data_IF_935803721287
#
_entry.id   IF_935803721287
#
_cell.length_a   1.000
_cell.length_b   1.000
_cell.length_c   1.000
_cell.angle_alpha   90.00
_cell.angle_beta   90.00
_cell.angle_gamma   90.00
#
_symmetry.space_group_name_H-M   'P 1'
#
loop_
_entity.id
_entity.type
_entity.pdbx_description
1 polymer ?
#
# COMPACT_ATOMS: atom_id res chain seq x y z
N UNK A 1 -48.67 -25.42 -28.10
CA UNK A 1 -48.22 -24.47 -27.83
C UNK A 1 -49.62 -23.21 -27.74
N UNK A 2 -50.03 -22.80 -26.86
CA UNK A 2 -51.07 -22.07 -26.67
C UNK A 2 -50.80 -21.15 -27.09
N UNK A 3 -51.76 -20.06 -27.86
CA UNK A 3 -51.69 -19.26 -28.62
C UNK A 3 -51.69 -17.83 -28.06
N UNK A 4 -51.52 -17.73 -26.81
CA UNK A 4 -52.18 -16.64 -25.47
C UNK A 4 -50.85 -16.24 -25.17
N UNK A 5 -49.07 -16.61 -25.56
CA UNK A 5 -47.88 -15.85 -25.51
C UNK A 5 -47.35 -15.51 -26.70
N UNK A 6 -48.20 -14.49 -27.64
CA UNK A 6 -47.99 -13.78 -28.49
C UNK A 6 -47.90 -12.58 -28.28
N UNK A 7 -47.15 -11.39 -28.45
CA UNK A 7 -46.89 -9.89 -28.51
C UNK A 7 -46.63 -9.72 -29.89
N UNK A 8 -47.15 -8.60 -30.13
CA UNK A 8 -47.20 -7.51 -31.53
C UNK A 8 -45.69 -6.58 -31.37
N UNK A 9 -45.11 -6.40 -32.24
CA UNK A 9 -43.60 -5.30 -32.00
C UNK A 9 -44.22 -4.60 -33.35
N UNK A 10 -43.92 -3.52 -33.51
CA UNK A 10 -43.02 -2.43 -34.70
C UNK A 10 -42.28 -3.26 -35.48
N UNK A 11 -42.36 -4.11 -36.68
CA UNK A 11 -41.09 -4.68 -37.08
C UNK A 11 -39.78 -3.78 -37.00
N UNK A 12 -39.65 -2.62 -37.20
CA UNK A 12 -38.35 -1.73 -36.93
C UNK A 12 -38.00 -1.94 -35.64
N UNK A 13 -38.38 -1.93 -34.11
CA UNK A 13 -37.93 -2.39 -33.15
C UNK A 13 -37.14 -4.09 -33.39
N UNK A 14 -37.65 -4.74 -33.82
CA UNK A 14 -37.71 -6.05 -33.96
C UNK A 14 -36.15 -5.91 -34.85
N UNK A 15 -36.19 -5.22 -36.61
CA UNK A 15 -34.69 -5.06 -37.36
C UNK A 15 -34.10 -4.62 -36.29
N UNK A 16 -34.14 -3.39 -35.26
CA UNK A 16 -33.29 -2.89 -34.67
C UNK A 16 -32.35 -3.99 -33.31
N UNK A 17 -33.17 -4.78 -33.20
CA UNK A 17 -33.07 -5.74 -31.80
C UNK A 17 -31.86 -7.14 -32.86
N UNK A 18 -32.03 -7.27 -33.85
CA UNK A 18 -31.56 -8.10 -34.13
C UNK A 18 -30.20 -7.92 -34.92
N UNK A 19 -30.11 -6.62 -35.93
CA UNK A 19 -29.23 -5.76 -36.47
C UNK A 19 -27.85 -4.96 -35.00
N UNK A 20 -28.29 -5.08 -33.92
CA UNK A 20 -28.03 -4.71 -33.00
C UNK A 20 -27.72 -2.56 -33.43
N UNK A 21 -28.69 -2.61 -34.08
CA UNK A 21 -28.50 -0.77 -34.37
C UNK A 21 -28.38 0.49 -32.68
N UNK A 22 -27.94 0.84 -33.47
CA UNK A 22 -27.33 1.89 -31.98
C UNK A 22 -28.68 3.15 -32.07
N UNK A 23 -28.70 3.71 -31.21
CA UNK A 23 -29.64 4.82 -30.61
C UNK A 23 -31.29 4.72 -30.57
N UNK A 24 -31.44 3.10 -30.93
CA UNK A 24 -32.90 2.93 -30.71
C UNK A 24 -33.25 1.91 -29.51
N UNK A 25 -34.61 1.99 -28.44
CA UNK A 25 -34.67 1.41 -27.61
C UNK A 25 -35.04 -0.44 -27.63
N UNK A 26 -34.19 -1.17 -27.73
CA UNK A 26 -34.41 -2.86 -27.78
C UNK A 26 -34.83 -3.44 -27.03
N UNK A 27 -34.84 -2.88 -25.59
CA UNK A 27 -34.94 -3.88 -24.43
C UNK A 27 -36.11 -4.13 -24.03
N UNK A 28 -37.06 -3.59 -24.38
CA UNK A 28 -38.60 -4.46 -24.46
C UNK A 28 -38.65 -5.40 -24.97
N UNK A 29 -38.25 -5.12 -26.58
CA UNK A 29 -38.22 -6.68 -27.51
C UNK A 29 -37.27 -7.55 -27.28
N UNK A 30 -36.12 -7.33 -26.69
CA UNK A 30 -35.18 -8.13 -25.91
C UNK A 30 -35.27 -8.34 -24.79
N UNK A 31 -36.15 -8.18 -23.87
CA UNK A 31 -36.79 -8.86 -22.26
C UNK A 31 -37.99 -9.91 -22.56
N UNK A 32 -38.87 -9.31 -23.87
CA UNK A 32 -40.11 -10.23 -24.09
C UNK A 32 -39.81 -11.45 -24.76
N UNK A 33 -38.48 -10.85 -25.86
CA UNK A 33 -37.96 -12.44 -26.81
C UNK A 33 -37.39 -13.35 -25.66
N UNK A 34 -36.46 -12.89 -24.80
CA UNK A 34 -35.56 -13.75 -23.49
C UNK A 34 -36.77 -14.44 -23.08
N UNK A 35 -37.60 -13.98 -22.64
CA UNK A 35 -38.46 -14.43 -21.53
C UNK A 35 -38.30 -13.84 -20.22
N UNK A 36 -37.26 -12.90 -20.36
CA UNK A 36 -36.63 -12.22 -18.43
C UNK A 36 -36.50 -10.91 -18.38
N UNK A 37 -36.43 -9.73 -17.79
CA UNK A 37 -36.17 -8.64 -17.96
C UNK A 37 -34.33 -8.67 -18.16
N UNK A 38 -34.71 -7.54 -18.95
CA UNK A 38 -33.31 -7.02 -19.67
C UNK A 38 -33.22 -5.53 -19.36
N UNK A 39 -32.03 -4.94 -18.20
CA UNK A 39 -31.92 -3.52 -17.64
C UNK A 39 -30.99 -2.99 -18.99
N UNK A 40 -29.87 -4.02 -18.96
CA UNK A 40 -29.26 -3.48 -20.13
C UNK A 40 -28.69 -3.14 -21.07
N UNK A 41 -28.23 -2.47 -21.71
CA UNK A 41 -28.09 -2.10 -23.25
C UNK A 41 -27.44 -3.31 -23.85
N UNK A 42 -25.58 -3.38 -23.12
CA UNK A 42 -25.15 -4.87 -24.03
C UNK A 42 -25.94 -6.01 -23.64
N UNK A 43 -26.91 -6.39 -22.89
CA UNK A 43 -27.54 -7.48 -22.54
C UNK A 43 -28.65 -7.48 -23.64
N UNK A 44 -29.30 -6.70 -23.49
CA UNK A 44 -30.19 -6.64 -24.71
C UNK A 44 -29.61 -6.77 -26.48
N UNK A 45 -28.14 -6.12 -26.62
CA UNK A 45 -27.47 -6.26 -27.98
C UNK A 45 -26.89 -8.09 -28.06
N UNK A 46 -26.95 -8.54 -26.79
CA UNK A 46 -26.40 -10.20 -26.58
C UNK A 46 -27.49 -11.13 -26.84
N UNK A 47 -28.79 -10.52 -26.50
CA UNK A 47 -29.94 -11.26 -27.22
C UNK A 47 -30.32 -10.85 -28.37
N UNK A 48 -30.05 -9.80 -28.89
CA UNK A 48 -30.19 -9.89 -30.22
C UNK A 48 -29.62 -10.58 -31.49
N UNK A 49 -28.34 -11.40 -30.80
CA UNK A 49 -27.88 -12.12 -31.87
C UNK A 49 -28.43 -13.71 -31.71
N UNK A 50 -28.93 -14.01 -30.35
CA UNK A 50 -29.45 -14.91 -30.21
C UNK A 50 -31.29 -14.98 -31.14
N UNK A 51 -32.01 -14.03 -30.76
CA UNK A 51 -32.69 -13.74 -31.23
C UNK A 51 -33.02 -13.61 -33.00
N UNK A 52 -31.93 -13.14 -33.39
CA UNK A 52 -31.66 -13.00 -34.95
C UNK A 52 -31.42 -14.48 -35.57
N UNK A 53 -30.65 -15.70 -34.91
CA UNK A 53 -30.50 -16.99 -35.34
C UNK A 53 -32.26 -17.31 -34.93
N UNK A 54 -32.49 -17.38 -33.66
CA UNK A 54 -34.57 -18.19 -33.39
C UNK A 54 -35.26 -17.57 -34.87
N UNK A 55 -35.31 -16.03 -35.17
CA UNK A 55 -36.17 -15.61 -35.85
C UNK A 55 -35.83 -16.27 -37.71
N UNK A 56 -34.51 -15.99 -37.74
CA UNK A 56 -34.30 -16.95 -39.24
C UNK A 56 -35.12 -18.53 -39.21
N UNK A 57 -34.90 -19.20 -38.07
CA UNK A 57 -35.19 -20.56 -37.99
C UNK A 57 -36.86 -20.80 -38.26
N UNK A 58 -37.68 -19.29 -37.16
CA UNK A 58 -39.34 -19.96 -37.00
C UNK A 58 -39.77 -18.77 -37.90
N UNK A 59 -39.66 -17.70 -38.63
CA UNK A 59 -39.54 -16.89 -39.17
C UNK A 59 -38.79 -16.32 -40.72
N UNK A 60 -39.03 -17.05 -41.87
CA UNK A 60 -37.84 -17.51 -42.97
C UNK A 60 -38.07 -15.96 -43.68
N UNK A 61 -38.57 -15.03 -43.41
CA UNK A 61 -38.54 -14.15 -44.04
C UNK A 61 -37.64 -13.05 -43.56
N UNK A 62 -37.34 -12.73 -42.41
CA UNK A 62 -36.18 -12.45 -42.13
C UNK A 62 -34.77 -12.93 -42.70
N UNK A 63 -34.67 -14.07 -42.78
CA UNK A 63 -33.59 -14.50 -43.91
C UNK A 63 -33.45 -13.55 -44.95
N UNK A 64 -34.66 -13.05 -45.61
CA UNK A 64 -33.91 -12.33 -46.94
C UNK A 64 -33.90 -11.14 -46.57
N UNK A 65 -33.42 -10.34 -45.33
CA UNK A 65 -33.12 -9.16 -44.89
C UNK A 65 -31.71 -9.14 -44.34
N UNK A 66 -30.93 -8.11 -45.38
CA UNK A 66 -29.55 -8.35 -45.19
C UNK A 66 -29.51 -6.82 -44.50
N UNK A 67 -28.52 -6.43 -43.43
CA UNK A 67 -28.30 -5.29 -43.42
C UNK A 67 -26.82 -5.07 -43.22
N UNK A 68 -26.27 -3.79 -44.28
CA UNK A 68 -25.25 -3.54 -44.90
C UNK A 68 -25.22 -2.21 -44.23
N UNK A 69 -23.66 -1.81 -43.98
CA UNK A 69 -23.27 -0.58 -43.34
C UNK A 69 -23.56 0.77 -43.93
N UNK A 70 -23.78 0.27 -45.47
CA UNK A 70 -23.95 1.42 -46.34
C UNK A 70 -25.23 1.58 -47.03
N UNK A 71 -25.92 1.10 -46.36
CA UNK A 71 -27.67 1.47 -46.66
C UNK A 71 -28.14 2.25 -45.64
N UNK A 72 -29.26 3.11 -45.77
CA UNK A 72 -29.74 4.21 -45.15
C UNK A 72 -30.54 2.98 -43.92
N UNK A 73 -31.02 3.59 -42.56
CA UNK A 73 -32.00 2.29 -41.92
C UNK A 73 -33.45 2.53 -42.66
N UNK A 74 -33.41 3.72 -42.79
CA UNK A 74 -35.17 4.16 -43.44
C UNK A 74 -35.15 3.05 -44.71
N UNK A 75 -34.57 3.10 -45.26
CA UNK A 75 -34.49 2.00 -46.63
C UNK A 75 -34.82 0.59 -46.42
N UNK A 76 -33.63 0.30 -45.33
CA UNK A 76 -33.47 -1.24 -44.59
C UNK A 76 -35.21 -1.76 -44.04
N UNK A 77 -35.57 -0.54 -43.16
CA UNK A 77 -37.05 -0.66 -42.35
C UNK A 77 -37.69 -0.75 -43.29
N UNK A 78 -38.14 0.13 -44.33
CA UNK A 78 -39.07 -0.20 -45.15
C UNK A 78 -39.19 -1.23 -46.23
N UNK A 79 -37.56 -2.14 -46.81
CA UNK A 79 -37.90 -3.19 -47.13
C UNK A 79 -38.30 -4.31 -45.87
N UNK A 80 -38.18 -4.47 -45.21
CA UNK A 80 -38.69 -5.20 -43.85
C UNK A 80 -40.20 -4.63 -43.92
N UNK A 81 -40.67 -3.95 -44.00
CA UNK A 81 -41.71 -3.76 -43.77
C UNK A 81 -42.89 -4.45 -44.85
N UNK A 82 -42.17 -4.00 -46.84
CA UNK A 82 -42.90 -4.11 -47.67
C UNK A 82 -42.84 -5.90 -47.48
N UNK A 83 -41.75 -6.17 -46.43
CA UNK A 83 -41.81 -8.39 -46.98
C UNK A 83 -42.44 -8.69 -45.91
N UNK A 84 -42.70 -8.39 -44.70
CA UNK A 84 -42.72 -8.47 -43.54
C UNK A 84 -44.00 -8.34 -42.82
N UNK A 85 -44.90 -6.71 -43.65
CA UNK A 85 -45.19 -6.01 -42.84
C UNK A 85 -44.70 -5.19 -41.71
N UNK A 86 -45.86 -4.12 -41.34
CA UNK A 86 -45.62 -2.95 -40.39
C UNK A 86 -45.20 -3.43 -38.77
N UNK A 87 -45.87 -4.41 -38.46
CA UNK A 87 -45.82 -5.01 -37.11
C UNK A 87 -45.80 -6.74 -37.57
N UNK A 88 -44.91 -7.59 -36.47
CA UNK A 88 -44.54 -8.79 -36.30
C UNK A 88 -45.32 -9.15 -35.28
N UNK A 89 -45.65 -10.53 -35.01
CA UNK A 89 -46.50 -11.10 -33.75
C UNK A 89 -45.05 -12.09 -33.35
N UNK A 90 -44.73 -11.72 -31.98
CA UNK A 90 -43.51 -12.94 -31.71
C UNK A 90 -44.14 -13.78 -30.43
N UNK A 91 -43.52 -14.87 -30.07
CA UNK A 91 -43.76 -15.50 -29.26
C UNK A 91 -42.35 -15.18 -28.18
N UNK A 92 -42.46 -15.99 -27.12
CA UNK A 92 -40.91 -15.60 -26.59
C UNK A 92 -39.67 -16.90 -26.86
N UNK A 93 -38.49 -16.63 -27.32
CA UNK A 93 -37.37 -17.96 -27.43
C UNK A 93 -37.79 -18.95 -26.96
N UNK A 94 -37.32 -20.11 -27.47
CA UNK A 94 -37.60 -21.65 -26.90
C UNK A 94 -36.43 -22.24 -27.46
N UNK A 95 -36.38 -23.28 -26.36
CA UNK A 95 -35.64 -24.54 -26.84
C UNK A 95 -33.95 -24.50 -26.58
N UNK A 96 -32.86 -24.70 -27.38
CA UNK A 96 -31.75 -24.42 -26.97
C UNK A 96 -31.85 -23.25 -27.17
N UNK A 97 -32.21 -22.18 -28.31
CA UNK A 97 -31.22 -20.69 -28.82
C UNK A 97 -31.84 -20.02 -27.15
N UNK A 98 -33.39 -20.47 -26.41
CA UNK A 98 -32.88 -20.14 -25.05
C UNK A 98 -32.25 -19.97 -24.32
N UNK A 99 -32.06 -21.51 -24.07
CA UNK A 99 -31.07 -22.17 -23.57
C UNK A 99 -29.89 -20.96 -23.16
N UNK A 100 -29.11 -20.97 -24.57
CA UNK A 100 -28.02 -20.21 -24.93
C UNK A 100 -27.72 -18.76 -24.16
N UNK A 101 -28.95 -18.16 -25.17
CA UNK A 101 -29.06 -16.98 -24.53
C UNK A 101 -29.44 -16.66 -22.69
N UNK A 102 -30.28 -17.29 -22.14
CA UNK A 102 -29.96 -17.91 -20.42
C UNK A 102 -28.60 -17.83 -20.12
N UNK A 103 -27.98 -18.48 -20.88
CA UNK A 103 -26.47 -18.78 -19.83
C UNK A 103 -25.73 -17.69 -20.30
N UNK A 104 -25.50 -17.16 -21.34
CA UNK A 104 -24.96 -15.62 -21.59
C UNK A 104 -25.53 -14.81 -20.57
N UNK A 105 -26.47 -14.24 -20.40
CA UNK A 105 -27.36 -13.16 -19.77
C UNK A 105 -26.69 -13.66 -18.07
N UNK A 106 -26.80 -14.95 -17.89
CA UNK A 106 -26.60 -15.27 -16.50
C UNK A 106 -25.25 -14.48 -16.23
N UNK A 107 -23.99 -15.41 -17.42
CA UNK A 107 -22.90 -15.01 -17.27
C UNK A 107 -22.58 -13.45 -17.43
N UNK A 108 -22.98 -12.75 -18.08
CA UNK A 108 -23.05 -11.44 -18.11
C UNK A 108 -23.20 -10.46 -16.79
N UNK A 109 -24.28 -10.93 -16.17
CA UNK A 109 -25.20 -10.84 -14.65
C UNK A 109 -24.04 -10.94 -13.99
N UNK A 110 -23.22 -12.16 -13.99
CA UNK A 110 -22.11 -12.74 -12.86
C UNK A 110 -21.01 -11.39 -13.01
N UNK A 111 -20.68 -11.41 -14.49
CA UNK A 111 -19.34 -10.55 -14.68
C UNK A 111 -19.66 -8.96 -14.08
N UNK A 112 -20.82 -8.82 -14.24
CA UNK A 112 -21.38 -6.91 -14.01
C UNK A 112 -20.88 -7.15 -12.40
N UNK A 113 -21.81 -8.13 -11.89
CA UNK A 113 -21.95 -7.64 -10.18
C UNK A 113 -20.07 -7.97 -9.26
N UNK A 114 -19.56 -9.05 -10.05
CA UNK A 114 -18.08 -8.99 -9.67
C UNK A 114 -16.79 -7.93 -9.80
N UNK A 115 -17.65 -7.54 -11.03
CA UNK A 115 -16.76 -6.00 -11.62
C UNK A 115 -17.36 -4.79 -10.03
N UNK A 116 -18.27 -4.93 -10.29
CA UNK A 116 -18.57 -3.93 -8.91
C UNK A 116 -17.87 -4.03 -7.75
N UNK A 117 -17.71 -5.69 -7.57
CA UNK A 117 -17.06 -5.70 -6.17
C UNK A 117 -15.93 -5.50 -6.19
N UNK A 118 -14.97 -5.97 -7.38
CA UNK A 118 -13.77 -5.35 -7.68
C UNK A 118 -13.63 -4.14 -7.94
N UNK A 119 -14.11 -3.15 -8.21
CA UNK A 119 -14.28 -1.84 -8.77
C UNK A 119 -14.02 -1.22 -6.79
N UNK A 120 -15.21 -1.24 -6.47
CA UNK A 120 -15.27 -1.18 -4.65
C UNK A 120 -14.05 -1.44 -3.76
N UNK A 121 -13.44 -2.95 -4.38
CA UNK A 121 -12.60 -3.38 -3.38
C UNK A 121 -11.36 -2.26 -3.59
N UNK A 122 -10.82 -2.13 -4.63
CA UNK A 122 -9.85 -1.28 -5.85
C UNK A 122 -9.63 -0.18 -4.72
N UNK A 123 -11.45 1.07 -4.70
CA UNK A 123 -11.01 1.93 -4.27
C UNK A 123 -10.95 1.76 -2.69
N UNK A 124 -11.32 1.16 -2.01
CA UNK A 124 -10.59 0.62 -0.35
C UNK A 124 -9.53 0.79 -0.33
N UNK A 125 -8.56 0.14 -1.41
CA UNK A 125 -7.66 -0.12 -1.42
C UNK A 125 -6.44 1.41 -1.81
N UNK A 126 -6.88 2.02 -2.80
CA UNK A 126 -5.89 3.11 -2.88
C UNK A 126 -6.43 3.79 -1.81
N UNK A 127 -7.74 4.08 -0.68
CA UNK A 127 -7.43 4.95 0.25
C UNK A 127 -6.37 4.16 1.53
N UNK A 128 -6.44 2.87 1.46
CA UNK A 128 -5.50 2.32 2.35
C UNK A 128 -3.97 2.72 1.97
N UNK A 129 -3.50 2.74 0.48
CA UNK A 129 -2.12 2.98 0.35
C UNK A 129 -2.08 4.63 0.31
N UNK A 130 -3.27 5.69 0.20
CA UNK A 130 -2.91 6.99 0.35
C UNK A 130 -3.10 7.06 2.10
N UNK A 131 -3.67 6.45 2.70
CA UNK A 131 -3.40 6.22 4.35
C UNK A 131 -1.75 5.88 4.95
N UNK A 132 -1.37 5.41 4.37
CA UNK A 132 -0.17 4.61 4.64
C UNK A 132 1.17 5.80 4.33
N UNK A 133 0.90 6.43 3.25
CA UNK A 133 1.97 7.30 2.52
C UNK A 133 2.86 8.14 3.95
N UNK A 134 2.27 8.45 4.72
CA UNK A 134 2.42 9.53 5.85
C UNK A 134 3.41 8.63 6.54
N UNK A 135 3.12 7.26 6.97
CA UNK A 135 3.89 6.48 7.93
C UNK A 135 5.46 5.93 6.99
N UNK A 136 4.70 5.88 5.57
CA UNK A 136 6.09 6.15 4.96
C UNK A 136 7.51 6.58 4.83
N UNK A 137 6.58 7.79 4.91
CA UNK A 137 7.32 8.99 4.97
C UNK A 137 8.05 9.25 6.72
N UNK A 138 7.26 9.10 7.35
CA UNK A 138 7.88 8.84 8.62
C UNK A 138 8.95 8.16 9.12
N UNK A 139 9.03 7.40 7.88
CA UNK A 139 9.99 5.75 8.51
C UNK A 139 11.25 5.93 7.72
N UNK A 140 10.91 7.32 5.99
CA UNK A 140 12.67 7.37 5.18
C UNK A 140 13.17 8.36 6.76
N UNK A 141 12.30 9.17 6.88
CA UNK A 141 12.27 10.09 8.18
C UNK A 141 13.83 9.67 8.97
N UNK A 142 12.59 8.72 9.82
CA UNK A 142 13.55 7.74 11.12
C UNK A 142 14.69 6.80 10.49
N UNK A 143 14.58 6.54 9.44
CA UNK A 143 15.59 5.75 8.71
C UNK A 143 17.35 6.98 8.50
N UNK A 144 17.05 8.35 7.82
CA UNK A 144 18.12 9.17 8.00
C UNK A 144 18.99 9.14 9.45
N UNK A 145 17.75 9.91 10.40
CA UNK A 145 18.53 9.91 12.05
C UNK A 145 18.98 8.79 12.35
N UNK A 146 18.52 7.70 12.12
CA UNK A 146 19.22 6.41 12.94
C UNK A 146 21.08 6.34 12.38
N UNK A 147 20.96 6.71 10.72
CA UNK A 147 21.98 6.42 10.16
C UNK A 147 22.82 7.75 10.19
N UNK A 148 22.67 9.29 10.91
CA UNK A 148 22.90 10.22 11.87
C UNK A 148 23.56 9.68 12.93
N UNK A 149 22.87 9.50 13.66
CA UNK A 149 23.25 9.03 14.75
C UNK A 149 24.01 7.41 15.11
N UNK A 150 24.36 6.61 13.84
CA UNK A 150 25.22 5.70 13.80
C UNK A 150 26.23 5.99 13.54
N UNK A 151 26.89 7.27 12.85
CA UNK A 151 27.87 8.20 12.24
C UNK A 151 28.31 9.33 13.49
N UNK A 152 27.60 9.59 14.07
CA UNK A 152 27.88 10.35 15.72
C UNK A 152 28.56 9.41 16.27
N UNK A 153 27.58 8.26 16.87
CA UNK A 153 28.52 6.86 17.54
C UNK A 153 29.84 6.44 17.28
N UNK A 154 29.76 6.02 16.07
CA UNK A 154 31.20 5.90 15.05
C UNK A 154 32.57 7.34 15.27
N UNK A 155 32.11 8.67 15.16
CA UNK A 155 32.79 9.27 15.89
C UNK A 155 33.09 9.87 17.12
N UNK A 156 31.61 9.54 18.06
CA UNK A 156 32.49 9.29 19.36
C UNK A 156 33.25 8.26 19.82
N UNK A 157 32.89 7.16 19.70
CA UNK A 157 34.08 5.82 19.42
C UNK A 157 35.60 6.25 19.47
N UNK A 158 35.82 7.19 18.47
CA UNK A 158 37.26 6.90 17.45
C UNK A 158 37.42 8.59 18.29
N UNK A 159 36.95 9.49 19.07
CA UNK A 159 37.50 10.48 20.02
C UNK A 159 37.67 9.91 21.11
N UNK A 160 37.17 8.76 21.77
CA UNK A 160 36.94 8.12 23.35
C UNK A 160 38.32 7.41 23.25
N UNK A 161 38.49 6.68 21.93
CA UNK A 161 39.56 5.93 21.86
C UNK A 161 41.28 7.33 21.81
N UNK A 162 40.78 8.71 21.35
CA UNK A 162 41.89 9.06 21.63
C UNK A 162 42.41 9.37 22.56
N UNK A 163 41.35 10.06 23.51
CA UNK A 163 41.21 10.22 24.90
C UNK A 163 41.54 9.50 25.93
N UNK A 164 40.81 8.33 25.07
CA UNK A 164 41.80 6.89 26.27
C UNK A 164 43.62 6.62 26.06
N UNK A 165 43.79 7.09 24.56
CA UNK A 165 45.32 7.18 24.24
C UNK A 165 46.25 8.80 25.03
N UNK A 166 45.35 9.19 25.23
CA UNK A 166 45.97 10.67 25.98
C UNK A 166 45.80 10.60 27.48
N UNK A 167 44.89 9.56 27.75
CA UNK A 167 44.89 10.06 29.40
C UNK A 167 46.26 8.92 30.02
N UNK A 168 46.48 7.64 28.97
CA UNK A 168 47.41 6.36 29.19
C UNK A 168 49.04 7.24 28.86
N UNK A 169 48.77 8.77 27.93
CA UNK A 169 50.67 9.16 28.09
C UNK A 169 50.78 10.17 29.05
N UNK A 170 49.82 10.52 29.80
CA UNK A 170 49.57 11.42 30.93
C UNK A 170 49.84 10.66 32.25
N UNK A 171 48.98 9.86 32.09
CA UNK A 171 49.07 8.83 32.90
C UNK A 171 51.07 8.13 33.26
N UNK A 172 51.48 7.70 32.23
CA UNK A 172 52.71 7.64 31.94
C UNK A 172 53.87 9.09 32.22
N UNK A 173 53.47 9.50 31.71
CA UNK A 173 54.70 11.05 31.60
C UNK A 173 54.64 11.45 33.43
N UNK A 174 53.23 11.80 33.98
CA UNK A 174 53.13 11.84 35.18
C UNK A 174 54.08 10.54 36.58
N UNK A 175 53.84 9.37 36.36
CA UNK A 175 54.94 8.48 36.75
C UNK A 175 56.64 8.82 36.59
N UNK A 176 56.76 9.14 35.45
CA UNK A 176 58.05 9.54 35.37
C UNK A 176 58.56 10.61 35.74
N UNK A 177 57.38 11.60 35.98
CA UNK A 177 57.51 13.11 37.08
C UNK A 177 57.36 13.04 37.97
N UNK A 178 56.80 11.99 38.75
CA UNK A 178 56.81 11.14 39.82
C UNK A 178 58.19 10.73 40.49
N UNK A 179 58.69 10.41 39.77
CA UNK A 179 60.04 9.64 40.18
C UNK A 179 61.17 10.42 40.25
N UNK A 180 61.14 11.63 39.07
CA UNK A 180 61.98 12.35 38.99
C UNK A 180 61.78 13.17 40.35
N UNK A 181 60.28 13.77 40.59
CA UNK A 181 59.88 14.57 41.70
C UNK A 181 60.91 14.27 43.11
N UNK A 182 60.80 12.71 43.28
CA UNK A 182 61.14 12.10 44.41
C UNK A 182 62.55 12.00 44.38
N UNK A 183 62.72 12.10 43.13
CA UNK A 183 64.99 12.08 43.16
C UNK A 183 65.07 13.33 43.55
N UNK A 184 64.46 14.16 42.70
CA UNK A 184 64.57 15.68 43.41
C UNK A 184 64.38 16.14 44.95
N UNK A 185 63.59 15.31 45.27
CA UNK A 185 63.01 15.96 46.69
C UNK A 185 64.22 15.42 47.37
N UNK A 186 64.94 13.27 47.22
CA UNK A 186 65.89 12.80 48.18
C UNK A 186 67.33 13.77 48.13
N UNK A 187 67.42 14.64 46.31
CA UNK A 187 68.63 15.18 46.04
C UNK A 187 68.69 16.76 47.01
N UNK A 188 67.39 17.09 47.22
CA UNK A 188 67.13 18.61 48.12
C UNK A 188 67.50 17.74 49.69
N UNK A 189 66.80 16.83 49.99
CA UNK A 189 66.87 16.28 51.31
C UNK A 189 68.56 15.94 51.34
N UNK A 190 69.27 15.76 50.84
CA UNK A 190 70.53 15.10 50.73
C UNK A 190 71.82 16.20 50.81
N UNK A 191 71.57 17.32 50.24
CA UNK A 191 72.01 18.41 49.97
C UNK A 191 71.92 19.57 50.76
N UNK A 192 70.72 19.53 51.36
CA UNK A 192 70.03 20.39 53.06
C UNK A 192 70.63 19.76 54.14
N UNK A 193 70.79 17.92 54.30
CA UNK A 193 71.64 17.31 54.77
C UNK A 193 73.39 17.50 54.95
N UNK A 194 73.56 17.56 53.44
CA UNK A 194 74.98 18.71 53.47
C UNK A 194 75.12 19.97 54.40
N UNK A 195 74.66 20.84 54.01
CA UNK A 195 74.63 22.08 54.80
C UNK A 195 74.39 21.93 56.22
N UNK A 196 73.68 20.82 56.69
CA UNK A 196 72.99 20.87 58.08
C UNK A 196 74.28 20.28 58.76
N UNK A 197 75.20 19.25 58.35
CA UNK A 197 77.08 18.86 58.93
C UNK A 197 77.49 20.10 58.91
N UNK A 198 77.47 20.72 58.33
CA UNK A 198 78.83 22.09 58.96
C UNK A 198 78.46 22.64 59.62
N UNK A 199 76.70 22.99 60.27
CA UNK A 199 76.31 23.88 61.50
C UNK A 199 76.03 22.92 62.71
N UNK A 200 76.59 22.98 63.36
CA UNK A 200 76.50 22.26 64.80
C UNK A 200 74.84 22.44 65.23
N UNK A 201 74.25 20.92 65.79
CA UNK A 201 73.04 20.22 66.42
C UNK A 201 72.97 21.47 67.43
N UNK A 202 72.14 21.54 68.74
CA UNK A 202 70.99 20.66 68.43
C UNK A 202 69.05 20.92 68.33
N UNK A 203 68.64 19.82 68.04
CA UNK A 203 67.74 19.20 68.46
C UNK A 203 65.87 20.64 68.84
N UNK A 204 65.41 20.18 67.93
CA UNK A 204 63.44 19.92 68.49
C UNK A 204 62.74 19.32 67.45
N UNK A 205 61.74 18.76 67.40
CA UNK A 205 61.09 18.04 68.23
C UNK A 205 60.04 16.88 66.83
N UNK A 206 59.53 15.88 67.58
CA UNK A 206 58.80 15.27 67.06
C UNK A 206 57.60 15.56 66.69
N UNK A 207 56.84 15.85 65.38
CA UNK A 207 55.15 16.04 64.85
C UNK A 207 54.88 15.24 63.98
N UNK A 208 54.84 14.04 63.75
CA UNK A 208 53.72 13.48 62.98
C UNK A 208 52.34 13.81 63.34
N UNK A 209 51.58 14.89 61.90
CA UNK A 209 50.05 14.27 62.01
C UNK A 209 49.94 14.79 60.17
N UNK A 210 49.69 13.86 59.68
CA UNK A 210 49.11 13.85 57.75
C UNK A 210 47.33 14.40 58.35
N UNK A 211 46.91 15.47 57.40
CA UNK A 211 45.23 15.72 56.80
C UNK A 211 45.19 14.84 56.45
N UNK A 212 44.02 14.04 56.86
CA UNK A 212 43.15 12.97 55.71
C UNK A 212 42.26 13.98 54.92
N UNK A 213 42.15 13.20 53.32
CA UNK A 213 41.43 14.41 52.37
C UNK A 213 40.10 13.04 52.58
N UNK A 214 39.00 13.88 52.63
CA UNK A 214 37.69 13.58 52.35
C UNK A 214 37.58 13.97 51.18
N UNK A 215 37.50 12.38 50.15
CA UNK A 215 36.93 12.88 48.59
C UNK A 215 35.24 12.23 48.40
N UNK A 216 34.65 12.88 48.85
CA UNK A 216 33.45 12.59 48.64
C UNK A 216 32.67 12.50 47.07
N UNK A 217 32.85 11.44 46.73
CA UNK A 217 32.57 11.10 45.61
C UNK A 217 30.48 11.72 45.45
N UNK A 218 29.84 12.36 45.17
CA UNK A 218 28.41 11.65 45.02
C UNK A 218 28.06 10.87 44.64
N UNK A 219 26.96 10.49 45.48
CA UNK A 219 26.49 9.19 45.11
C UNK A 219 24.98 8.87 43.57
N UNK A 220 25.04 9.92 42.86
CA UNK A 220 24.35 10.51 41.83
C UNK A 220 24.55 10.19 40.62
N UNK A 221 25.12 9.45 40.43
CA UNK A 221 25.35 8.43 39.11
C UNK A 221 24.27 7.47 38.76
N UNK A 222 23.24 8.52 38.31
CA UNK A 222 21.94 7.80 37.54
C UNK A 222 22.08 6.77 36.64
N UNK A 223 22.51 5.90 36.50
CA UNK A 223 21.79 4.69 36.01
C UNK A 223 20.91 4.25 36.36
N UNK A 224 19.84 4.41 35.30
CA UNK A 224 18.11 4.35 36.13
C UNK A 224 17.92 2.56 36.44
N UNK A 225 17.17 2.76 37.83
CA UNK A 225 16.50 1.57 38.50
C UNK A 225 15.62 1.00 38.07
N UNK A 226 16.15 0.24 36.93
CA UNK A 226 14.88 -0.74 36.51
C UNK A 226 13.87 -1.36 37.96
N UNK A 227 12.73 -1.05 37.70
CA UNK A 227 11.96 -1.71 38.62
C UNK A 227 10.67 -1.12 38.62
N UNK A 228 9.23 -1.95 38.12
CA UNK A 228 7.73 -2.11 37.66
C UNK A 228 7.58 -0.79 37.17
N UNK A 229 7.24 -0.27 36.09
CA UNK A 229 5.89 -0.81 35.31
C UNK A 229 6.07 -1.25 33.74
N UNK A 230 5.21 -2.36 33.81
CA UNK A 230 5.26 -3.20 32.33
C UNK A 230 3.87 -2.43 31.55
N UNK A 231 4.33 -1.70 30.87
CA UNK A 231 3.34 -1.31 30.12
C UNK A 231 4.33 -0.59 28.35
N UNK A 232 4.17 -1.71 27.34
CA UNK A 232 3.98 -1.89 26.29
C UNK A 232 4.99 -0.89 25.46
N UNK A 233 5.99 -1.80 24.99
CA UNK A 233 6.65 -1.50 23.70
C UNK A 233 6.35 -2.55 22.29
N UNK A 234 5.49 -1.92 21.69
CA UNK A 234 4.80 -3.20 20.47
C UNK A 234 5.37 -1.74 19.34
N UNK A 235 6.28 -2.50 18.95
CA UNK A 235 6.92 -2.27 17.56
C UNK A 235 6.56 -3.33 16.90
#
# INVERSE_FOLDING_TARGET
MSDTDRKVFPLESVLALIVGKEGVNIKGVAGYVAGRSVACDSCAKAVGQFAAAWLARWYPGFLKLEWKEDMSWDAFVSRGKNALGDNVSLTPMDGRTKAMADQVLDYLEESFSSLQTQTAAVAALEERVGALEPAEARAGELQKKCDELEARIKVMNTDMGGMRKQVAEFQGKLAVSHDELMQNIKDAIKDGLKGFVTAGAPRADAGASAPEAENSVPDDFGFGTSGANSDGFGF
#
